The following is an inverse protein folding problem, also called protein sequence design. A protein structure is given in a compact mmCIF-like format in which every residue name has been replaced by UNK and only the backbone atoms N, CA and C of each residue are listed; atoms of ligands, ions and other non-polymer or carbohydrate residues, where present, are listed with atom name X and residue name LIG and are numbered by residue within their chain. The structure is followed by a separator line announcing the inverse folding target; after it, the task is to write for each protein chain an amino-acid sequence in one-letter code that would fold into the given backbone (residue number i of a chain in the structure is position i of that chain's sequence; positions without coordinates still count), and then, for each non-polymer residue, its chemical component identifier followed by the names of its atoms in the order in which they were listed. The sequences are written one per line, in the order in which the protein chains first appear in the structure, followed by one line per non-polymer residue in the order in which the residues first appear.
data_IF_207270484422
#
_entry.id   IF_207270484422
#
_cell.length_a   1.000
_cell.length_b   1.000
_cell.length_c   1.000
_cell.angle_alpha   90.00
_cell.angle_beta   90.00
_cell.angle_gamma   90.00
#
_symmetry.space_group_name_H-M   'P 1'
#
loop_
_entity.id
_entity.type
_entity.pdbx_description
1 polymer ?
#
# COMPACT_ATOMS: atom_id res chain seq x y z
N UNK A 1 -46.06 13.18 4.64
CA UNK A 1 -44.80 13.49 4.56
C UNK A 1 -45.12 13.89 6.46
N UNK A 2 -44.30 13.19 7.47
CA UNK A 2 -45.21 14.16 8.82
C UNK A 2 -43.92 13.91 9.36
N UNK A 3 -43.09 15.97 10.02
CA UNK A 3 -42.06 15.79 10.45
C UNK A 3 -41.90 15.94 11.98
N UNK A 4 -41.47 14.88 12.68
CA UNK A 4 -41.37 14.80 14.11
C UNK A 4 -40.35 15.82 14.87
N UNK A 5 -41.17 16.50 15.55
CA UNK A 5 -40.40 17.76 15.98
C UNK A 5 -40.33 17.09 17.86
N UNK A 6 -39.21 17.20 17.99
CA UNK A 6 -37.65 17.05 19.40
C UNK A 6 -38.33 18.08 20.38
N UNK A 7 -39.33 18.05 21.28
CA UNK A 7 -39.69 19.08 22.28
C UNK A 7 -38.66 19.41 24.07
N UNK A 8 -37.68 18.21 23.96
CA UNK A 8 -37.04 18.08 24.65
C UNK A 8 -35.54 18.48 24.76
N UNK A 9 -34.73 19.29 25.65
CA UNK A 9 -33.59 19.15 25.78
C UNK A 9 -32.29 18.38 25.87
N UNK A 10 -31.46 17.97 24.72
CA UNK A 10 -30.59 17.09 24.74
C UNK A 10 -29.42 17.16 25.86
N UNK A 11 -29.39 16.29 27.38
CA UNK A 11 -28.77 16.49 28.07
C UNK A 11 -27.46 15.97 28.48
N UNK A 12 -27.29 15.29 26.95
CA UNK A 12 -26.22 14.36 26.76
C UNK A 12 -25.89 13.41 25.50
N UNK A 13 -24.46 13.33 25.23
CA UNK A 13 -23.77 12.91 24.04
C UNK A 13 -23.21 11.90 24.35
N UNK A 14 -23.96 10.94 24.27
CA UNK A 14 -23.25 9.56 24.35
C UNK A 14 -22.42 8.98 22.90
N UNK A 15 -20.87 9.13 23.47
CA UNK A 15 -19.96 8.97 22.13
C UNK A 15 -19.96 7.25 22.22
N UNK A 16 -20.63 6.94 21.02
CA UNK A 16 -20.49 5.44 20.49
C UNK A 16 -18.50 5.53 20.18
N UNK A 17 -18.06 4.72 21.39
CA UNK A 17 -17.00 4.02 20.70
C UNK A 17 -16.88 2.89 20.29
N UNK A 18 -16.48 3.08 19.27
CA UNK A 18 -16.44 1.93 18.32
C UNK A 18 -16.31 0.66 18.98
N UNK A 19 -16.73 -0.12 18.84
CA UNK A 19 -16.31 -1.64 19.14
C UNK A 19 -15.24 -2.35 19.14
N UNK A 20 -14.04 -1.93 20.06
CA UNK A 20 -12.87 -2.49 20.24
C UNK A 20 -12.66 -3.72 19.86
N UNK A 21 -12.53 -4.29 18.67
CA UNK A 21 -12.57 -5.76 18.26
C UNK A 21 -12.08 -6.71 19.05
N UNK A 22 -12.75 -6.96 19.63
CA UNK A 22 -11.95 -7.89 20.83
C UNK A 22 -11.38 -9.04 19.74
N UNK A 23 -10.33 -9.39 19.98
CA UNK A 23 -9.35 -10.63 19.55
C UNK A 23 -9.85 -11.87 19.90
N UNK A 24 -10.51 -12.50 19.11
CA UNK A 24 -11.32 -13.62 19.34
C UNK A 24 -10.00 -14.66 19.20
N UNK A 25 -9.55 -15.10 19.64
CA UNK A 25 -8.30 -16.41 19.76
C UNK A 25 -9.29 -17.38 18.73
N UNK A 26 -8.66 -17.95 17.97
CA UNK A 26 -9.64 -19.26 17.33
C UNK A 26 -9.98 -19.34 15.88
N UNK A 27 -9.06 -18.91 14.95
CA UNK A 27 -9.09 -19.35 13.85
C UNK A 27 -8.03 -18.73 13.24
N UNK A 28 -6.92 -19.09 13.03
CA UNK A 28 -6.10 -18.01 11.69
C UNK A 28 -6.32 -17.07 10.45
N UNK A 29 -7.15 -16.51 10.74
CA UNK A 29 -7.85 -15.41 10.48
C UNK A 29 -6.79 -15.21 8.76
N UNK A 30 -6.82 -15.47 7.54
CA UNK A 30 -5.74 -14.97 6.28
C UNK A 30 -6.19 -13.63 6.58
N UNK A 31 -4.98 -12.54 7.00
CA UNK A 31 -4.40 -11.50 6.78
C UNK A 31 -4.05 -11.39 5.35
N UNK A 32 -4.67 -10.59 4.59
CA UNK A 32 -4.77 -9.78 3.29
C UNK A 32 -3.66 -8.30 3.34
N UNK A 33 -3.00 -8.23 2.49
CA UNK A 33 -2.70 -6.52 2.38
C UNK A 33 -3.76 -6.32 2.27
N UNK A 34 -3.39 -4.70 2.79
CA UNK A 34 -4.51 -3.74 3.17
C UNK A 34 -3.72 -2.15 3.97
N UNK A 35 -4.47 -1.10 4.34
CA UNK A 35 -3.76 0.14 4.97
C UNK A 35 -3.22 -0.09 6.03
N UNK A 36 -3.52 -1.22 7.13
CA UNK A 36 -3.23 -1.13 8.07
C UNK A 36 -2.06 -2.21 8.56
N UNK A 37 -1.65 -2.95 7.64
CA UNK A 37 -0.55 -3.91 7.56
C UNK A 37 0.74 -2.50 8.05
N UNK A 38 1.00 -3.39 9.56
CA UNK A 38 2.27 -2.83 9.99
C UNK A 38 3.58 -3.54 9.14
N UNK A 39 4.12 -2.33 8.74
CA UNK A 39 5.89 -2.33 7.80
C UNK A 39 6.59 -3.59 9.24
N UNK A 40 7.06 -4.66 8.51
CA UNK A 40 7.57 -5.72 8.99
C UNK A 40 9.43 -4.69 9.32
N UNK A 41 9.88 -5.68 10.09
CA UNK A 41 11.38 -5.34 10.55
C UNK A 41 12.27 -5.37 9.36
N UNK A 42 12.22 -6.71 8.57
CA UNK A 42 12.63 -6.90 7.60
C UNK A 42 11.79 -6.90 6.54
N UNK A 43 12.53 -6.52 5.13
CA UNK A 43 11.53 -7.19 3.66
C UNK A 43 12.36 -7.16 2.72
N UNK A 44 12.09 -8.73 2.35
CA UNK A 44 12.90 -9.42 1.07
C UNK A 44 12.99 -8.54 -0.34
N UNK A 45 14.31 -8.02 -1.05
CA UNK A 45 13.74 -6.90 -1.55
C UNK A 45 14.89 -7.51 -3.20
N UNK A 46 13.77 -7.11 -4.14
CA UNK A 46 14.71 -7.54 -5.85
C UNK A 46 14.89 -6.04 -6.04
N UNK A 47 16.50 -5.93 -6.78
CA UNK A 47 17.10 -5.04 -7.23
C UNK A 47 17.20 -4.58 -8.74
N UNK A 48 17.21 -4.15 -9.47
CA UNK A 48 17.11 -4.00 -11.13
C UNK A 48 17.63 -3.41 -11.51
N UNK A 49 18.68 -3.10 -12.18
CA UNK A 49 19.27 -2.01 -12.69
C UNK A 49 18.63 -2.33 -14.10
N UNK A 50 17.93 -0.71 -14.56
CA UNK A 50 17.72 -0.19 -16.00
C UNK A 50 18.22 0.75 -16.86
N UNK A 51 18.90 0.48 -17.85
CA UNK A 51 19.73 1.05 -18.54
C UNK A 51 18.80 1.89 -19.80
N UNK A 52 17.58 2.85 -19.85
CA UNK A 52 17.22 3.62 -21.00
C UNK A 52 18.09 4.15 -22.25
N UNK A 53 17.94 3.82 -23.34
CA UNK A 53 18.44 3.69 -24.64
C UNK A 53 18.53 5.78 -24.52
N UNK A 54 17.34 6.14 -24.12
CA UNK A 54 17.83 7.48 -24.11
C UNK A 54 18.31 8.26 -23.10
N UNK A 55 19.31 7.85 -22.01
CA UNK A 55 19.60 8.29 -20.65
C UNK A 55 20.98 7.66 -20.66
N UNK A 56 21.43 8.99 -20.48
CA UNK A 56 23.35 8.51 -19.90
C UNK A 56 23.40 7.97 -18.45
N UNK A 57 22.68 7.52 -17.44
CA UNK A 57 22.52 7.27 -16.56
C UNK A 57 21.58 6.27 -16.04
N UNK A 58 21.54 4.95 -15.53
CA UNK A 58 21.34 3.92 -14.95
C UNK A 58 20.29 4.31 -13.97
N UNK A 59 18.92 3.72 -13.97
CA UNK A 59 17.54 3.45 -13.04
C UNK A 59 18.12 2.53 -12.24
N UNK A 60 17.77 2.47 -10.81
CA UNK A 60 18.09 1.37 -9.92
C UNK A 60 16.61 1.20 -9.90
N UNK A 61 16.08 0.33 -9.80
CA UNK A 61 14.56 0.15 -9.18
C UNK A 61 14.69 -1.33 -8.26
N UNK A 62 14.62 -0.85 -6.99
CA UNK A 62 13.82 -1.93 -5.66
C UNK A 62 12.93 -2.09 -5.94
N UNK A 63 12.63 -3.38 -5.45
CA UNK A 63 10.56 -3.87 -5.12
C UNK A 63 11.20 -4.86 -3.63
N UNK A 64 10.30 -4.35 -2.61
CA UNK A 64 10.54 -5.08 -1.43
C UNK A 64 9.23 -5.41 -1.21
N UNK A 65 9.08 -6.42 -0.84
CA UNK A 65 7.96 -7.34 -0.85
C UNK A 65 7.84 -7.82 0.81
N UNK A 66 6.22 -8.00 1.25
CA UNK A 66 5.92 -8.79 2.42
C UNK A 66 5.74 -9.74 2.03
N UNK A 67 5.90 -10.98 3.24
CA UNK A 67 5.49 -12.12 3.80
C UNK A 67 4.15 -12.04 4.25
N UNK A 68 3.12 -12.78 4.13
CA UNK A 68 1.62 -12.41 4.71
C UNK A 68 1.47 -14.19 5.13
N UNK A 69 1.07 -14.52 6.32
CA UNK A 69 0.31 -15.81 6.45
C UNK A 69 2.11 -16.68 6.50
N UNK A 70 2.66 -15.94 6.95
CA UNK A 70 4.24 -16.85 6.66
C UNK A 70 3.94 -18.31 7.81
N UNK A 71 4.41 -19.48 7.29
CA UNK A 71 4.75 -20.77 7.50
C UNK A 71 3.26 -21.44 7.69
N UNK A 72 2.46 -20.96 7.15
CA UNK A 72 0.77 -21.46 6.59
C UNK A 72 0.86 -21.82 5.30
N UNK A 73 -0.46 -22.64 4.61
CA UNK A 73 -0.72 -22.65 3.32
C UNK A 73 -0.88 -21.72 2.48
N UNK A 74 -1.09 -20.85 3.44
CA UNK A 74 -2.02 -19.37 2.80
C UNK A 74 -0.34 -18.34 3.08
N UNK A 75 0.38 -19.02 3.07
CA UNK A 75 1.46 -18.01 2.61
C UNK A 75 1.61 -17.10 1.32
N UNK A 76 1.47 -15.60 1.47
CA UNK A 76 1.42 -15.39 0.04
C UNK A 76 2.32 -13.80 0.00
N UNK A 77 3.26 -13.76 -0.93
CA UNK A 77 3.83 -12.89 -1.09
C UNK A 77 3.67 -11.56 -2.33
N UNK A 78 4.05 -10.49 -1.31
CA UNK A 78 3.36 -9.07 -1.93
C UNK A 78 3.96 -8.11 -2.26
N UNK A 79 4.10 -7.24 -2.77
CA UNK A 79 4.96 -5.87 -3.05
C UNK A 79 4.61 -5.04 -1.88
N UNK A 80 5.78 -4.30 -1.46
CA UNK A 80 4.96 -3.50 -0.40
C UNK A 80 6.02 -2.20 -0.22
N UNK A 81 7.16 -2.04 -0.55
CA UNK A 81 7.71 -0.66 -1.08
C UNK A 81 8.55 -0.94 -2.14
N UNK A 82 7.99 0.38 -3.25
CA UNK A 82 9.00 0.32 -4.06
C UNK A 82 10.65 1.79 -3.80
N UNK A 83 11.25 1.20 -4.85
CA UNK A 83 12.43 2.39 -4.45
C UNK A 83 12.90 2.81 -5.79
N UNK A 84 13.05 4.05 -6.31
CA UNK A 84 13.46 4.38 -7.47
C UNK A 84 14.94 5.40 -7.39
N UNK A 85 15.91 5.46 -7.78
CA UNK A 85 17.60 5.32 -7.54
C UNK A 85 18.17 5.82 -8.94
N UNK A 86 18.59 6.89 -9.34
CA UNK A 86 19.18 7.47 -10.04
C UNK A 86 20.33 8.37 -9.98
N UNK A 87 21.48 8.28 -10.89
CA UNK A 87 22.51 9.47 -10.40
C UNK A 87 22.03 10.67 -11.62
N UNK A 88 20.73 10.86 -12.43
CA UNK A 88 20.11 11.71 -12.82
C UNK A 88 19.93 12.48 -11.67
N UNK A 89 19.93 13.87 -12.05
CA UNK A 89 18.91 14.97 -11.08
C UNK A 89 17.94 15.43 -11.93
N UNK A 90 17.90 15.14 -13.33
CA UNK A 90 17.13 16.19 -14.26
C UNK A 90 15.49 15.75 -13.38
N UNK A 91 14.97 14.81 -12.78
CA UNK A 91 13.87 14.46 -13.03
C UNK A 91 13.69 13.80 -11.16
N UNK A 92 14.41 14.48 -10.71
CA UNK A 92 14.46 13.48 -9.23
C UNK A 92 13.32 13.60 -8.44
N UNK A 93 12.47 14.78 -8.51
CA UNK A 93 11.05 15.18 -7.80
C UNK A 93 10.19 14.42 -8.40
N UNK A 94 10.41 14.06 -10.08
CA UNK A 94 9.26 12.88 -10.54
C UNK A 94 9.38 12.04 -9.89
N UNK A 95 10.54 11.28 -10.39
CA UNK A 95 10.68 9.90 -9.74
C UNK A 95 10.28 9.76 -8.25
N UNK A 96 10.79 10.42 -7.20
CA UNK A 96 10.23 10.26 -5.99
C UNK A 96 8.76 10.23 -5.78
N UNK A 97 7.90 11.47 -6.42
CA UNK A 97 6.45 11.52 -6.27
C UNK A 97 6.50 9.83 -6.57
N UNK A 98 6.59 9.53 -7.40
CA UNK A 98 6.02 8.25 -8.21
C UNK A 98 6.71 6.86 -7.25
N UNK A 99 7.48 7.11 -7.05
CA UNK A 99 8.16 6.13 -5.89
C UNK A 99 7.15 6.15 -4.36
N UNK A 100 6.75 7.06 -3.93
CA UNK A 100 5.84 7.43 -2.75
C UNK A 100 4.50 6.74 -3.18
N UNK A 101 3.92 7.18 -4.54
CA UNK A 101 2.13 6.84 -4.85
C UNK A 101 2.86 5.53 -5.02
N UNK A 102 3.17 4.63 -5.96
CA UNK A 102 3.27 3.78 -5.96
C UNK A 102 3.12 2.69 -4.78
N UNK A 103 3.98 3.13 -4.00
CA UNK A 103 4.75 2.45 -2.01
C UNK A 103 3.32 2.23 -1.60
N UNK A 104 2.35 3.72 -2.09
CA UNK A 104 0.97 4.06 -1.23
C UNK A 104 0.15 2.89 -1.07
N UNK A 105 -0.43 2.74 -3.49
CA UNK A 105 -0.79 2.16 -3.85
C UNK A 105 -0.61 0.19 -3.34
N UNK A 106 0.95 -0.42 -3.30
CA UNK A 106 0.96 -1.24 -3.11
C UNK A 106 0.26 -1.54 -1.26
N UNK A 107 0.54 -0.26 -0.50
CA UNK A 107 0.40 -0.90 0.92
C UNK A 107 -1.59 -0.51 1.18
N UNK A 108 -2.30 -0.23 0.02
CA UNK A 108 -4.10 -0.36 0.11
C UNK A 108 -3.73 -1.24 -0.16
N UNK A 109 -3.65 -2.27 -0.82
CA UNK A 109 -3.24 -3.54 -1.53
C UNK A 109 -4.50 -3.92 -2.71
N UNK A 110 -5.32 -5.22 -2.36
CA UNK A 110 -6.37 -5.21 -3.27
C UNK A 110 -5.33 -5.71 -4.88
N UNK A 111 -6.14 -5.45 -5.70
CA UNK A 111 -5.50 -5.66 -7.27
C UNK A 111 -4.38 -4.26 -7.34
N UNK A 112 -3.05 -4.62 -7.68
CA UNK A 112 -2.19 -4.10 -8.12
C UNK A 112 -1.82 -4.34 -9.36
N UNK A 113 -1.98 -5.25 -10.51
CA UNK A 113 -1.20 -5.42 -11.64
C UNK A 113 -2.09 -4.09 -12.58
N UNK A 114 -2.89 -3.51 -12.39
CA UNK A 114 -3.81 -2.45 -13.33
C UNK A 114 -2.43 -1.45 -13.07
N UNK A 115 -1.20 -1.01 -12.66
CA UNK A 115 -0.30 -0.25 -12.65
C UNK A 115 0.64 -0.39 -13.59
N UNK A 116 0.77 -1.57 -13.92
CA UNK A 116 1.59 -1.98 -14.79
C UNK A 116 0.86 -1.61 -16.08
N UNK A 117 -0.27 -2.02 -16.15
CA UNK A 117 -0.99 -1.59 -17.30
C UNK A 117 -0.79 -0.03 -17.84
N UNK A 118 -1.32 1.10 -16.72
CA UNK A 118 -1.03 2.35 -16.33
C UNK A 118 -0.37 2.34 -17.06
N UNK A 119 1.34 2.03 -16.44
CA UNK A 119 2.26 2.36 -17.05
C UNK A 119 2.85 2.41 -18.27
N UNK A 120 2.77 1.50 -18.83
CA UNK A 120 2.63 0.91 -20.05
C UNK A 120 1.78 1.66 -21.11
N UNK A 121 1.02 2.34 -20.92
CA UNK A 121 0.05 2.93 -21.79
C UNK A 121 0.56 4.26 -22.22
N UNK A 122 1.50 5.01 -21.37
CA UNK A 122 2.25 6.08 -21.39
C UNK A 122 3.31 6.71 -22.71
N UNK A 123 3.80 5.12 -23.05
CA UNK A 123 4.34 4.82 -23.99
C UNK A 123 4.02 4.48 -25.08
N UNK A 124 2.41 4.50 -25.42
CA UNK A 124 1.72 3.84 -26.54
C UNK A 124 1.77 5.79 -27.07
#
# INVERSE_FOLDING_TARGET
MMTTKINKKITGIGIQKEPASQSQTGTSAIEHMHEKVERPEMLIGSTYKIKPPVSDHAMYITINDIILNSDTEHEVRRPFEIFINSKSMEHFMWVLALTRVISAVFRKGGDITFLVEELKAVFD
#
